data_IF_532239544354
#
_entry.id   IF_532239544354
#
_cell.length_a   1.000
_cell.length_b   1.000
_cell.length_c   1.000
_cell.angle_alpha   90.00
_cell.angle_beta   90.00
_cell.angle_gamma   90.00
#
_symmetry.space_group_name_H-M   'P 1'
#
loop_
_entity.id
_entity.type
_entity.pdbx_description
1 polymer ?
#
# COMPACT_ATOMS: atom_id res chain seq x y z
N UNK A 1 -7.84 27.37 -25.36
CA UNK A 1 -7.70 27.52 -23.56
C UNK A 1 -7.81 26.56 -22.83
N UNK A 2 -6.94 25.44 -22.83
CA UNK A 2 -7.82 23.95 -21.95
C UNK A 2 -6.64 24.60 -20.27
N UNK A 3 -7.03 25.06 -19.66
CA UNK A 3 -6.30 24.65 -18.11
C UNK A 3 -7.40 24.13 -16.95
N UNK A 4 -7.89 23.88 -17.50
CA UNK A 4 -8.75 23.05 -15.95
C UNK A 4 -8.44 21.50 -15.68
N UNK A 5 -7.62 21.13 -16.51
CA UNK A 5 -7.53 19.55 -15.87
C UNK A 5 -6.47 19.69 -14.99
N UNK A 6 -5.61 20.59 -15.16
CA UNK A 6 -4.28 20.57 -14.39
C UNK A 6 -4.73 21.23 -13.42
N UNK A 7 -5.42 22.18 -12.90
CA UNK A 7 -5.44 22.66 -11.62
C UNK A 7 -6.40 21.59 -10.48
N UNK A 8 -7.34 20.46 -11.26
CA UNK A 8 -8.03 19.51 -10.21
C UNK A 8 -7.19 18.44 -9.98
N UNK A 9 -6.30 18.08 -11.06
CA UNK A 9 -5.02 17.18 -10.72
C UNK A 9 -4.29 17.39 -9.57
N UNK A 10 -3.69 18.79 -9.16
CA UNK A 10 -3.25 19.60 -8.33
C UNK A 10 -3.65 19.62 -6.92
N UNK A 11 -5.04 20.13 -7.23
CA UNK A 11 -5.98 20.06 -5.69
C UNK A 11 -5.89 18.94 -5.11
N UNK A 12 -6.38 17.93 -5.63
CA UNK A 12 -6.28 16.68 -5.71
C UNK A 12 -5.29 16.15 -4.93
N UNK A 13 -4.24 16.64 -5.50
CA UNK A 13 -2.71 16.11 -5.38
C UNK A 13 -2.63 16.88 -3.91
N UNK A 14 -2.94 17.64 -3.60
CA UNK A 14 -2.92 18.79 -2.33
C UNK A 14 -3.69 18.17 -1.41
N UNK A 15 -5.28 17.52 -1.68
CA UNK A 15 -5.77 17.06 -0.77
C UNK A 15 -5.32 15.56 -0.02
N UNK A 16 -4.72 14.85 -1.13
CA UNK A 16 -3.91 13.84 -0.87
C UNK A 16 -2.91 13.77 0.11
N UNK A 17 -2.05 14.80 -0.20
CA UNK A 17 -1.21 15.20 0.71
C UNK A 17 -1.66 15.46 2.07
N UNK A 18 -2.49 15.90 2.01
CA UNK A 18 -3.07 15.98 3.41
C UNK A 18 -3.73 15.26 4.23
N UNK A 19 -4.56 14.36 3.46
CA UNK A 19 -5.37 12.71 3.97
C UNK A 19 -4.49 12.37 4.65
N UNK A 20 -4.73 11.82 5.73
CA UNK A 20 -4.11 10.42 6.86
C UNK A 20 -3.03 9.38 5.52
N UNK A 21 -2.28 9.00 5.53
CA UNK A 21 -1.64 8.05 4.78
C UNK A 21 -2.44 6.66 5.12
N UNK A 22 -3.15 6.25 4.27
CA UNK A 22 -4.14 5.11 3.91
C UNK A 22 -3.08 3.88 3.20
N UNK A 23 -3.38 2.29 3.98
CA UNK A 23 -2.96 1.45 2.86
C UNK A 23 -3.61 0.53 2.93
N UNK A 24 -4.08 0.20 1.95
CA UNK A 24 -4.93 -1.14 1.32
C UNK A 24 -3.75 -2.37 0.47
N UNK A 25 -4.22 -3.65 1.14
CA UNK A 25 -3.34 -4.58 0.71
C UNK A 25 -4.41 -5.22 -0.04
N UNK A 26 -4.57 -5.78 -1.54
CA UNK A 26 -5.14 -6.82 -2.05
C UNK A 26 -4.09 -8.02 -2.29
N UNK A 27 -3.92 -9.07 -1.54
CA UNK A 27 -2.80 -10.61 -1.70
C UNK A 27 -3.07 -11.09 -2.81
N UNK A 28 -4.76 -11.33 -3.17
CA UNK A 28 -5.38 -12.06 -3.98
C UNK A 28 -4.97 -11.54 -5.37
N UNK A 29 -5.25 -10.05 -5.83
CA UNK A 29 -5.05 -9.83 -6.99
C UNK A 29 -3.18 -8.75 -7.25
N UNK A 30 -2.58 -8.93 -6.60
CA UNK A 30 -0.97 -8.79 -5.67
C UNK A 30 -1.46 -6.97 -6.40
N UNK A 31 -2.41 -6.17 -5.71
CA UNK A 31 -2.50 -5.00 -5.84
C UNK A 31 -2.75 -4.23 -4.34
N UNK A 32 -1.93 -3.13 -4.56
CA UNK A 32 -1.65 -2.01 -3.30
C UNK A 32 -2.39 -1.10 -3.55
N UNK A 33 -3.19 0.34 -2.90
CA UNK A 33 -3.69 1.04 -2.79
C UNK A 33 -3.02 1.53 -1.27
N UNK A 34 -2.48 2.70 -2.19
CA UNK A 34 -1.46 3.88 -1.46
C UNK A 34 -1.81 4.98 -1.72
N UNK A 35 -1.51 6.23 -0.92
CA UNK A 35 -1.74 7.44 -1.55
C UNK A 35 -2.96 7.89 -2.73
N UNK A 36 -4.29 7.47 -2.48
CA UNK A 36 -5.09 7.09 -3.58
C UNK A 36 -4.85 6.13 -4.59
N UNK A 37 -3.47 5.76 -4.78
CA UNK A 37 -3.66 5.51 -6.75
C UNK A 37 -3.42 4.09 -6.39
N UNK A 38 -3.44 3.21 -7.18
CA UNK A 38 -3.72 1.40 -7.18
C UNK A 38 -2.50 1.31 -8.21
N UNK A 39 -1.53 0.05 -7.68
CA UNK A 39 -0.55 -0.39 -8.91
C UNK A 39 -0.42 -1.99 -8.23
N UNK A 40 0.07 -2.64 -8.87
CA UNK A 40 0.89 -4.20 -8.68
C UNK A 40 1.62 -3.81 -7.91
N UNK A 41 2.11 -5.10 -7.28
CA UNK A 41 3.82 -5.40 -6.58
C UNK A 41 3.89 -6.83 -6.96
N UNK A 42 5.23 -6.90 -7.48
CA UNK A 42 5.65 -8.42 -7.53
C UNK A 42 5.53 -9.08 -6.14
N UNK A 43 5.00 -10.38 -6.46
CA UNK A 43 4.45 -11.69 -4.90
C UNK A 43 5.61 -10.94 -3.94
N UNK A 44 6.87 -11.19 -4.46
CA UNK A 44 8.33 -11.35 -3.22
C UNK A 44 7.93 -9.80 -2.29
N UNK A 45 7.71 -8.39 -3.34
CA UNK A 45 7.86 -7.03 -2.40
C UNK A 45 6.92 -7.09 -1.49
N UNK A 46 5.59 -7.76 -2.34
CA UNK A 46 3.90 -7.20 -1.33
C UNK A 46 4.07 -8.52 -0.42
N UNK A 47 4.90 -9.55 -0.38
CA UNK A 47 5.06 -10.47 1.22
C UNK A 47 6.04 -9.65 2.33
N UNK A 48 7.02 -9.11 1.93
CA UNK A 48 7.51 -8.45 2.39
C UNK A 48 7.01 -7.59 3.45
N UNK A 49 6.37 -6.30 2.30
CA UNK A 49 5.34 -5.22 2.65
C UNK A 49 4.22 -5.88 3.62
N UNK A 50 3.69 -7.00 3.31
CA UNK A 50 2.55 -7.28 4.26
C UNK A 50 2.96 -8.34 5.45
N UNK A 51 4.05 -8.23 5.91
CA UNK A 51 4.65 -8.83 6.94
C UNK A 51 4.44 -7.76 7.79
N UNK A 52 5.62 -6.62 7.57
CA UNK A 52 5.06 -5.21 7.98
C UNK A 52 3.70 -4.29 8.40
N UNK A 53 2.55 -4.69 7.32
CA UNK A 53 1.37 -3.95 7.98
C UNK A 53 0.68 -4.85 8.64
N UNK A 54 0.70 -6.17 8.64
CA UNK A 54 0.27 -6.64 9.47
C UNK A 54 1.02 -6.80 10.80
N UNK A 55 2.28 -6.57 11.18
CA UNK A 55 2.52 -6.03 12.84
C UNK A 55 2.18 -4.66 12.80
N UNK A 56 2.17 -3.79 11.83
CA UNK A 56 1.88 -2.25 12.16
C UNK A 56 0.19 -2.60 12.62
N UNK A 57 -0.85 -3.24 11.69
CA UNK A 57 -1.76 -3.82 12.75
C UNK A 57 -2.20 -3.64 13.83
N UNK A 58 -1.51 -4.73 13.79
CA UNK A 58 -1.26 -5.11 15.48
C UNK A 58 -0.80 -4.62 16.78
N UNK A 59 0.06 -3.61 16.35
CA UNK A 59 1.03 -2.79 17.15
C UNK A 59 2.46 -3.60 17.76
N UNK A 60 2.52 -4.74 16.84
CA UNK A 60 4.05 -5.28 17.24
C UNK A 60 4.94 -4.53 17.18
N UNK A 61 6.40 -5.14 17.93
CA UNK A 61 7.20 -4.29 17.81
C UNK A 61 7.87 -4.17 16.47
N UNK A 62 8.76 -3.01 16.80
CA UNK A 62 9.62 -3.10 15.37
C UNK A 62 10.64 -4.52 14.99
N UNK A 63 10.90 -4.67 13.81
CA UNK A 63 11.87 -6.45 13.58
C UNK A 63 13.33 -5.68 13.18
N UNK A 64 14.07 -6.68 13.63
CA UNK A 64 15.67 -6.38 13.33
C UNK A 64 15.83 -7.27 12.07
N UNK A 65 16.43 -6.36 10.79
CA UNK A 65 16.67 -7.11 9.79
C UNK A 65 17.36 -8.56 10.14
N UNK A 66 17.39 -9.88 9.32
CA UNK A 66 17.79 -10.62 9.91
C UNK A 66 19.68 -10.80 9.12
N UNK A 67 20.44 -11.40 10.03
CA UNK A 67 21.69 -11.47 10.28
C UNK A 67 22.01 -11.72 8.81
N UNK A 68 23.16 -11.18 8.86
CA UNK A 68 24.22 -10.98 7.64
C UNK A 68 24.64 -12.34 7.02
N UNK A 69 25.19 -13.25 7.90
CA UNK A 69 26.15 -14.46 7.89
C UNK A 69 25.20 -15.77 7.87
N UNK A 70 24.28 -15.33 8.79
CA UNK A 70 23.45 -16.31 9.32
C UNK A 70 21.84 -16.30 8.75
N UNK A 71 21.73 -17.57 8.15
CA UNK A 71 20.22 -17.96 7.91
C UNK A 71 19.28 -17.65 8.70
N UNK A 72 17.81 -16.89 8.60
CA UNK A 72 16.81 -16.73 9.82
C UNK A 72 15.69 -17.81 9.50
N UNK A 73 15.50 -18.38 9.91
CA UNK A 73 14.61 -19.47 10.00
C UNK A 73 13.13 -18.65 10.41
N UNK A 74 13.16 -17.95 11.53
CA UNK A 74 12.06 -17.01 12.00
C UNK A 74 11.20 -15.98 10.71
N UNK A 75 12.86 -15.43 9.79
CA UNK A 75 12.39 -14.47 9.19
C UNK A 75 11.99 -15.28 7.55
N UNK A 76 12.12 -16.55 7.47
CA UNK A 76 11.84 -17.19 6.36
C UNK A 76 10.39 -17.62 6.60
N UNK A 77 10.08 -17.70 7.93
CA UNK A 77 8.85 -18.31 8.41
C UNK A 77 7.54 -17.36 8.06
N UNK A 78 7.84 -15.90 8.77
CA UNK A 78 6.87 -14.85 8.42
C UNK A 78 6.89 -14.40 6.99
N UNK A 79 7.73 -14.63 6.37
CA UNK A 79 7.81 -14.27 4.87
C UNK A 79 7.20 -15.15 4.30
N UNK A 80 7.23 -16.82 4.36
CA UNK A 80 6.59 -17.50 3.46
C UNK A 80 5.27 -17.88 4.01
N UNK A 81 4.46 -17.09 5.08
CA UNK A 81 2.98 -17.19 5.15
C UNK A 81 2.28 -15.98 4.73
N UNK A 82 3.22 -14.95 4.47
CA UNK A 82 2.71 -14.03 3.39
C UNK A 82 2.33 -14.45 2.18
N UNK A 83 3.39 -15.01 1.78
CA UNK A 83 4.13 -15.55 0.35
C UNK A 83 2.59 -16.22 -0.23
N UNK A 84 2.24 -17.01 0.79
CA UNK A 84 1.11 -18.40 1.06
C UNK A 84 -0.58 -17.58 0.46
N UNK A 85 -0.46 -16.43 1.01
CA UNK A 85 -1.13 -15.73 0.83
C UNK A 85 -1.69 -15.09 -0.06
N UNK A 86 -0.70 -14.54 -0.93
CA UNK A 86 -0.48 -14.35 -1.65
C UNK A 86 -0.76 -15.30 -3.68
N UNK A 87 -0.11 -16.27 -3.34
CA UNK A 87 0.25 -17.27 -4.53
C UNK A 87 -1.50 -18.18 -4.47
N UNK A 88 -1.66 -18.32 -3.18
CA UNK A 88 -2.90 -19.15 -3.34
C UNK A 88 -2.17 -20.48 -2.82
N UNK A 89 -3.09 -21.51 -3.03
CA UNK A 89 -2.78 -23.39 -2.97
C UNK A 89 -2.30 -23.49 -3.92
N UNK A 90 -1.94 -22.86 -5.41
CA UNK A 90 -1.28 -23.54 -6.48
C UNK A 90 -0.25 -22.89 -7.06
N UNK A 91 0.22 -21.90 -6.66
CA UNK A 91 1.35 -20.59 -6.68
C UNK A 91 2.92 -21.64 -7.21
N UNK A 92 3.44 -20.85 -7.84
CA UNK A 92 4.54 -21.73 -8.37
C UNK A 92 5.82 -21.48 -7.33
N UNK A 93 5.59 -22.00 -6.10
CA UNK A 93 6.26 -21.91 -4.93
C UNK A 93 8.06 -22.48 -4.82
N UNK A 94 8.09 -23.36 -6.03
CA UNK A 94 9.56 -24.02 -6.03
C UNK A 94 10.21 -23.13 -5.98
N UNK A 95 10.68 -22.31 -6.90
CA UNK A 95 11.86 -21.42 -6.98
C UNK A 95 12.30 -20.71 -5.53
N UNK A 96 11.11 -19.48 -5.01
CA UNK A 96 11.47 -18.81 -3.85
C UNK A 96 11.32 -19.93 -2.72
N UNK A 97 10.80 -20.82 -2.12
CA UNK A 97 11.30 -21.68 -1.54
C UNK A 97 12.46 -22.67 -1.21
N UNK A 98 13.04 -23.06 -2.89
CA UNK A 98 14.72 -23.41 -2.60
C UNK A 98 15.27 -21.92 -2.72
N UNK A 99 15.36 -21.18 -3.10
CA UNK A 99 16.24 -20.09 -3.07
C UNK A 99 16.48 -19.32 -1.34
N UNK A 100 15.10 -20.01 -0.90
CA UNK A 100 15.15 -19.76 0.81
C UNK A 100 15.48 -20.81 1.38
N UNK A 101 15.93 -21.68 0.71
CA UNK A 101 16.06 -23.31 1.48
C UNK A 101 16.61 -23.29 3.20
N UNK A 102 17.76 -22.50 2.95
CA UNK A 102 18.60 -22.50 4.42
C UNK A 102 18.29 -21.23 4.99
N UNK A 103 17.31 -20.57 4.81
CA UNK A 103 16.83 -19.16 5.84
C UNK A 103 16.77 -17.91 4.94
N UNK A 104 16.32 -16.92 5.23
CA UNK A 104 15.96 -15.42 4.92
C UNK A 104 17.64 -15.17 5.22
N UNK A 105 18.72 -14.54 4.66
CA UNK A 105 19.61 -13.76 5.27
C UNK A 105 19.45 -12.60 5.31
N UNK A 106 20.45 -11.58 5.51
CA UNK A 106 20.24 -10.17 5.41
C UNK A 106 20.36 -9.62 3.81
N UNK A 107 21.30 -10.19 2.91
CA UNK A 107 21.83 -9.80 1.48
C UNK A 107 19.93 -9.59 1.04
N UNK A 108 19.36 -10.77 0.94
CA UNK A 108 18.18 -11.16 0.31
C UNK A 108 17.00 -10.34 1.07
N UNK A 109 17.21 -10.12 2.31
CA UNK A 109 15.99 -9.23 3.08
C UNK A 109 16.52 -7.44 2.28
N UNK A 110 17.51 -7.17 2.19
CA UNK A 110 18.20 -6.02 1.57
C UNK A 110 17.77 -5.61 0.28
N UNK A 111 18.17 -6.38 -0.36
CA UNK A 111 17.46 -6.80 -1.61
C UNK A 111 16.19 -6.40 -2.28
N UNK A 112 15.56 -7.29 -1.51
CA UNK A 112 14.29 -6.84 -1.72
C UNK A 112 13.75 -5.40 -1.37
N UNK A 113 14.17 -5.48 -0.02
CA UNK A 113 13.37 -4.25 0.61
C UNK A 113 14.52 -2.91 -0.01
N UNK A 114 15.10 -2.98 -1.07
CA UNK A 114 15.57 -1.84 -1.76
C UNK A 114 14.98 -2.07 -2.86
N UNK A 115 14.35 -3.08 -3.44
CA UNK A 115 13.18 -3.13 -4.72
C UNK A 115 11.96 -2.36 -4.61
N UNK A 116 11.67 -2.59 -3.08
CA UNK A 116 10.49 -2.45 -2.32
C UNK A 116 10.40 -0.92 -2.42
N UNK A 117 11.05 -0.08 -2.19
CA UNK A 117 11.27 1.42 -1.93
C UNK A 117 11.51 1.83 -3.16
N UNK A 118 12.30 1.55 -3.98
CA UNK A 118 12.12 2.30 -5.52
C UNK A 118 10.84 1.80 -6.28
N UNK A 119 10.18 0.68 -6.13
CA UNK A 119 9.06 0.46 -6.99
C UNK A 119 7.68 1.77 -5.75
N UNK A 120 7.61 1.94 -4.57
CA UNK A 120 6.68 2.80 -3.76
C UNK A 120 7.12 4.27 -4.00
N UNK A 121 8.58 4.70 -4.36
CA UNK A 121 8.95 6.16 -4.75
C UNK A 121 8.90 6.12 -6.28
N UNK A 122 8.83 5.38 -7.07
CA UNK A 122 8.96 5.69 -8.61
C UNK A 122 7.14 5.43 -8.20
N UNK A 123 5.99 4.89 -8.01
CA UNK A 123 4.59 4.73 -8.34
C UNK A 123 4.34 5.97 -7.23
N UNK A 124 4.81 6.19 -5.93
CA UNK A 124 4.01 7.35 -4.43
C UNK A 124 4.51 8.70 -5.04
N UNK A 125 5.61 8.81 -6.24
CA UNK A 125 7.00 10.17 -5.80
C UNK A 125 7.06 10.47 -4.48
N UNK A 126 6.79 11.66 -3.79
CA UNK A 126 7.18 12.31 -3.16
C UNK A 126 5.71 11.95 -1.72
N UNK A 127 5.02 11.39 -2.22
CA UNK A 127 3.98 10.74 -1.26
C UNK A 127 4.09 9.29 -0.74
N UNK A 128 5.47 8.69 -1.05
CA UNK A 128 6.28 7.71 -0.72
C UNK A 128 6.14 7.45 0.51
N UNK A 129 6.89 8.47 1.61
CA UNK A 129 7.43 8.82 2.62
C UNK A 129 7.11 7.12 3.68
N UNK A 130 5.44 7.67 4.18
CA UNK A 130 5.08 6.94 4.99
C UNK A 130 4.35 5.53 4.70
N UNK A 131 4.81 5.27 3.52
CA UNK A 131 4.89 3.73 2.93
C UNK A 131 6.18 3.36 3.23
N UNK A 132 6.78 3.85 3.13
CA UNK A 132 8.66 3.10 3.69
C UNK A 132 8.44 2.69 4.68
N UNK A 133 9.03 1.22 4.32
CA UNK A 133 9.53 0.12 5.83
C UNK A 133 11.09 1.57 6.60
N UNK A 134 10.91 2.17 7.60
CA UNK A 134 11.79 2.54 8.30
C UNK A 134 12.80 1.75 8.92
N UNK A 135 13.62 1.96 8.60
CA UNK A 135 14.62 1.46 9.76
C UNK A 135 15.20 1.66 11.42
N UNK A 136 14.06 2.83 11.84
CA UNK A 136 14.52 3.38 13.08
C UNK A 136 15.57 4.33 13.61
N UNK A 137 16.42 4.68 12.45
CA UNK A 137 17.60 5.82 12.05
C UNK A 137 18.65 5.01 13.05
N UNK A 138 18.40 4.60 14.22
CA UNK A 138 19.78 4.49 15.24
C UNK A 138 20.01 3.24 15.52
N UNK A 139 21.07 2.62 15.60
CA UNK A 139 21.43 0.97 15.36
C UNK A 139 21.42 0.31 16.86
N UNK A 140 20.60 -1.04 16.92
CA UNK A 140 20.58 -1.92 16.18
C UNK A 140 19.06 -1.60 14.99
N UNK A 141 19.52 -1.26 13.83
CA UNK A 141 18.11 -1.10 12.99
C UNK A 141 16.95 -1.84 13.17
N UNK A 142 15.79 -1.55 13.27
CA UNK A 142 14.91 -1.70 13.19
C UNK A 142 13.27 -1.71 12.21
N UNK A 143 13.08 -2.65 11.92
CA UNK A 143 12.36 -1.96 10.65
C UNK A 143 10.80 -2.20 11.15
N UNK A 144 10.18 -1.04 10.87
CA UNK A 144 8.53 -1.22 11.04
C UNK A 144 8.00 -0.07 9.59
N UNK A 145 6.57 -0.56 9.67
CA UNK A 145 5.81 0.60 8.75
C UNK A 145 5.36 1.58 9.84
N UNK A 146 5.38 3.03 9.70
CA UNK A 146 4.85 3.76 10.49
C UNK A 146 3.71 4.26 10.16
N UNK A 147 2.59 3.62 9.77
CA UNK A 147 1.39 3.52 9.26
C UNK A 147 0.52 3.13 11.00
N UNK A 148 -0.74 3.81 11.36
CA UNK A 148 -1.13 3.72 12.28
C UNK A 148 -2.40 2.46 12.22
N UNK A 149 -2.47 1.42 13.12
CA UNK A 149 -3.44 0.25 12.95
C UNK A 149 -4.62 0.07 11.96
N UNK A 150 -5.23 1.32 12.41
CA UNK A 150 -6.29 2.16 11.71
C UNK A 150 -6.44 2.63 10.03
N UNK A 151 -5.54 2.79 10.12
CA UNK A 151 -4.80 2.78 8.52
C UNK A 151 -4.41 2.22 7.59
N UNK A 152 -4.71 1.07 8.20
CA UNK A 152 -3.94 -0.40 7.45
C UNK A 152 -4.87 -1.33 6.97
N UNK A 153 -5.44 -2.12 5.96
CA UNK A 153 -6.84 -2.56 5.89
C UNK A 153 -6.07 -3.70 4.89
N UNK A 154 -6.61 -4.77 4.57
CA UNK A 154 -6.61 -5.97 3.86
C UNK A 154 -8.19 -5.96 3.08
N UNK A 155 -8.40 -6.49 1.91
CA UNK A 155 -9.19 -6.95 1.24
C UNK A 155 -9.25 -6.15 -0.45
N UNK A 156 -10.49 -6.72 -1.21
CA UNK A 156 -10.64 -6.54 -2.77
C UNK A 156 -9.92 -4.96 -2.70
N UNK A 157 -8.96 -5.18 -3.35
CA UNK A 157 -9.59 -3.52 -4.37
C UNK A 157 -9.64 -3.32 -5.63
N UNK A 158 -11.24 -3.44 -5.67
CA UNK A 158 -12.01 -3.13 -6.97
C UNK A 158 -11.15 -1.88 -7.46
N UNK A 159 -11.08 -2.40 -9.04
CA UNK A 159 -10.26 -1.59 -10.04
C UNK A 159 -10.98 -0.39 -10.92
N UNK A 160 -11.94 -0.35 -9.96
CA UNK A 160 -12.94 1.03 -10.58
C UNK A 160 -13.25 2.05 -9.29
N UNK A 161 -11.88 3.08 -9.70
CA UNK A 161 -11.52 3.88 -9.39
C UNK A 161 -11.32 4.81 -10.38
N UNK A 162 -11.39 5.18 -11.28
CA UNK A 162 -10.88 6.06 -12.71
C UNK A 162 -12.06 6.53 -13.37
N UNK A 163 -13.44 6.63 -12.99
CA UNK A 163 -14.38 6.86 -14.12
C UNK A 163 -15.54 7.68 -13.17
N UNK A 164 -15.75 8.74 -13.50
CA UNK A 164 -16.95 9.44 -13.12
C UNK A 164 -17.26 10.17 -12.20
N UNK A 165 -16.62 11.11 -11.70
CA UNK A 165 -17.15 12.24 -11.13
C UNK A 165 -17.41 13.79 -11.97
N UNK A 166 -17.92 13.77 -12.98
CA UNK A 166 -18.13 14.87 -13.91
C UNK A 166 -19.74 14.86 -14.77
N UNK A 167 -20.28 15.06 -14.29
CA UNK A 167 -21.69 15.22 -14.76
C UNK A 167 -22.40 16.65 -14.32
N UNK A 168 -21.79 17.49 -14.33
CA UNK A 168 -22.42 18.81 -14.63
C UNK A 168 -23.96 19.24 -13.86
N UNK A 169 -24.00 19.92 -13.08
CA UNK A 169 -25.05 21.03 -12.69
C UNK A 169 -25.62 21.57 -14.22
N UNK A 170 -26.96 21.13 -14.22
CA UNK A 170 -27.78 22.44 -15.04
C UNK A 170 -28.79 22.24 -15.40
N UNK A 171 -30.26 22.65 -15.21
CA UNK A 171 -31.17 23.09 -15.81
C UNK A 171 -32.11 22.89 -14.40
N UNK A 172 -32.85 23.98 -13.84
CA UNK A 172 -33.01 25.22 -14.08
C UNK A 172 -33.71 26.06 -13.48
N UNK A 173 -33.22 27.51 -13.16
CA UNK A 173 -34.74 28.06 -12.45
C UNK A 173 -35.45 28.24 -13.30
N UNK A 174 -37.02 28.49 -12.79
CA UNK A 174 -37.85 28.49 -12.82
C UNK A 174 -38.77 28.55 -11.73
N UNK A 175 -39.09 29.77 -11.10
CA UNK A 175 -40.09 30.83 -10.41
C UNK A 175 -41.04 29.74 -9.59
N UNK A 176 -41.19 30.35 -8.42
CA UNK A 176 -42.38 30.49 -7.52
C UNK A 176 -43.78 31.07 -7.96
N UNK A 177 -45.10 31.16 -7.77
CA UNK A 177 -45.20 31.46 -6.06
C UNK A 177 -46.16 30.37 -5.46
N UNK A 178 -46.25 30.58 -4.43
CA UNK A 178 -47.39 30.65 -2.76
C UNK A 178 -48.87 30.93 -3.56
N UNK A 179 -49.37 30.53 -4.12
CA UNK A 179 -51.23 30.99 -3.83
C UNK A 179 -51.96 29.95 -3.13
N UNK A 180 -52.34 30.54 -1.43
CA UNK A 180 -53.35 29.79 -0.80
C UNK A 180 -54.84 30.25 -1.60
N UNK A 181 -55.89 29.17 -1.30
CA UNK A 181 -56.82 29.13 -1.13
C UNK A 181 -57.61 28.00 -0.66
N UNK A 182 -58.47 28.42 -0.24
CA UNK A 182 -59.72 27.31 0.81
C UNK A 182 -60.59 26.12 0.24
N UNK A 183 -60.74 25.27 0.67
CA UNK A 183 -61.72 24.32 1.56
C UNK A 183 -62.00 24.09 2.06
#
# INVERSE_FOLDING_TARGET
MTGHASYNQTVEAARLALAPPELQLDLAARRVRAAGKVFALPPAELALLSVFARRALRGESPLPAPPKELPDVEWKQRYLVELRWIDGLLGERDDTERALKRGMDGSYFSTHLSKLRKILQRELGPAAAPYLISDGGTRPRRYRLDLRPGAIWYGPINARAGQSVTSTAHSAWEAAPDTAHSS
#
